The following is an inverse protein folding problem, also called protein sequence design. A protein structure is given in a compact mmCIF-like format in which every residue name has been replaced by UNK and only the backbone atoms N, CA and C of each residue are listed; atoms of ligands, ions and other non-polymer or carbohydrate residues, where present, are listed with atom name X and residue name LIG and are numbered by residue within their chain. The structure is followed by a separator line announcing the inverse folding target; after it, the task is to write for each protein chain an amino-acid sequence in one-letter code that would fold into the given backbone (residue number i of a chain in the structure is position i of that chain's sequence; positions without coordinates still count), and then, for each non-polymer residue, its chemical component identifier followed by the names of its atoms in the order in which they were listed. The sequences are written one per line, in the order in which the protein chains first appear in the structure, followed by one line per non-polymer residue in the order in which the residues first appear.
data_IF_135398712455
#
_entry.id   IF_135398712455
#
_cell.length_a   1.000
_cell.length_b   1.000
_cell.length_c   1.000
_cell.angle_alpha   90.00
_cell.angle_beta   90.00
_cell.angle_gamma   90.00
#
_symmetry.space_group_name_H-M   'P 1'
#
loop_
_entity.id
_entity.type
_entity.pdbx_description
1 polymer ?
#
# COMPACT_ATOMS: atom_id res chain seq x y z
N UNK A 1 21.19 -14.46 22.90
CA UNK A 1 20.31 -15.57 21.63
C UNK A 1 19.12 -16.07 22.20
N UNK A 2 17.83 -15.66 22.15
CA UNK A 2 16.66 -15.92 22.62
C UNK A 2 15.77 -16.18 21.28
N UNK A 3 15.44 -17.24 20.79
CA UNK A 3 15.03 -17.46 19.10
C UNK A 3 13.84 -16.82 18.89
N UNK A 4 12.54 -16.83 20.32
CA UNK A 4 11.46 -16.05 20.08
C UNK A 4 11.61 -14.67 20.70
N UNK A 5 12.38 -13.62 21.22
CA UNK A 5 12.89 -12.28 21.12
C UNK A 5 13.08 -11.87 19.38
N UNK A 6 14.04 -12.84 18.54
CA UNK A 6 14.11 -12.36 17.11
C UNK A 6 13.19 -12.84 16.54
N UNK A 7 12.36 -13.85 15.91
CA UNK A 7 11.73 -14.56 15.52
C UNK A 7 10.62 -13.01 15.66
N UNK A 8 10.53 -12.84 16.86
CA UNK A 8 8.96 -11.62 17.06
C UNK A 8 9.46 -10.48 16.50
N UNK A 9 10.91 -9.92 16.94
CA UNK A 9 11.42 -8.84 16.00
C UNK A 9 11.10 -8.75 14.36
N UNK A 10 11.50 -9.79 14.04
CA UNK A 10 11.36 -9.93 12.07
C UNK A 10 10.03 -10.01 12.10
N UNK A 11 9.07 -10.60 12.63
CA UNK A 11 7.75 -10.83 12.37
C UNK A 11 6.82 -9.60 12.09
N UNK A 12 7.02 -8.40 13.82
CA UNK A 12 6.67 -7.11 13.91
C UNK A 12 7.32 -6.03 12.83
N UNK A 13 8.82 -6.30 12.11
CA UNK A 13 9.13 -6.08 11.41
C UNK A 13 8.85 -5.66 10.08
N UNK A 14 7.99 -7.03 9.56
CA UNK A 14 7.34 -7.15 8.04
C UNK A 14 5.89 -7.00 8.14
N UNK A 15 5.24 -7.15 9.73
CA UNK A 15 4.12 -6.74 9.73
C UNK A 15 4.13 -4.83 9.30
N UNK A 16 4.84 -4.54 10.11
CA UNK A 16 5.28 -3.20 10.49
C UNK A 16 5.18 -2.24 8.61
N UNK A 17 5.72 -2.84 7.71
CA UNK A 17 6.42 -3.02 6.20
C UNK A 17 4.66 -2.88 5.60
N UNK A 18 3.74 -3.83 5.85
CA UNK A 18 3.12 -4.36 5.12
C UNK A 18 1.61 -3.59 4.95
N UNK A 19 1.84 -2.92 6.61
CA UNK A 19 0.97 -1.90 7.43
C UNK A 19 0.93 -0.78 6.85
N UNK A 20 2.23 0.04 6.33
CA UNK A 20 2.81 1.22 5.63
C UNK A 20 1.85 1.03 4.19
N UNK A 21 1.98 -0.33 3.49
CA UNK A 21 1.24 -0.59 2.10
C UNK A 21 -0.15 -0.68 2.00
N UNK A 22 -1.04 -1.52 3.21
CA UNK A 22 -1.95 -1.25 3.50
C UNK A 22 -2.56 0.26 3.92
N UNK A 23 -2.32 0.87 4.43
CA UNK A 23 -1.88 2.31 4.39
C UNK A 23 -2.24 3.35 3.04
N UNK A 24 -1.53 3.10 2.54
CA UNK A 24 -1.35 3.94 0.85
C UNK A 24 -2.53 3.08 0.35
N UNK A 25 -2.65 1.80 0.22
CA UNK A 25 -4.06 1.41 -0.79
C UNK A 25 -5.10 2.22 -0.31
N UNK A 26 -5.40 1.66 1.30
CA UNK A 26 -6.64 2.81 2.07
C UNK A 26 -6.87 3.93 1.29
N UNK A 27 -5.96 5.03 1.67
CA UNK A 27 -5.35 6.06 1.11
C UNK A 27 -5.58 6.24 -0.30
N UNK A 28 -5.73 5.53 -0.87
CA UNK A 28 -5.73 6.06 -2.42
C UNK A 28 -7.62 5.67 -2.92
N UNK A 29 -7.61 4.12 -2.13
CA UNK A 29 -8.99 4.23 -2.12
C UNK A 29 -10.28 5.22 -1.60
N UNK A 30 -9.71 5.63 -1.08
CA UNK A 30 -10.49 6.75 -0.44
C UNK A 30 -10.75 7.76 -0.99
N UNK A 31 -9.31 8.11 -1.71
CA UNK A 31 -8.99 9.51 -2.54
C UNK A 31 -10.01 8.82 -3.87
N UNK A 32 -10.30 8.18 -4.41
CA UNK A 32 -10.81 7.21 -5.60
C UNK A 32 -12.62 7.06 -5.79
N UNK A 33 -12.87 6.49 -4.04
CA UNK A 33 -14.31 6.40 -3.62
C UNK A 33 -14.47 7.94 -3.30
N UNK A 34 -13.38 9.42 -2.82
CA UNK A 34 -14.05 10.66 -3.02
C UNK A 34 -14.72 10.71 -4.40
N UNK A 35 -13.77 10.86 -5.47
CA UNK A 35 -13.27 11.30 -6.71
C UNK A 35 -14.81 11.14 -7.22
N UNK A 36 -15.36 10.05 -6.94
CA UNK A 36 -16.29 9.09 -7.56
C UNK A 36 -17.44 9.95 -7.14
N UNK A 37 -17.47 9.76 -5.38
CA UNK A 37 -19.02 11.17 -5.25
C UNK A 37 -19.17 11.97 -5.15
N UNK A 38 -17.77 12.50 -5.36
CA UNK A 38 -18.06 13.79 -5.57
C UNK A 38 -18.20 14.32 -7.22
N UNK A 39 -18.01 13.58 -8.15
CA UNK A 39 -19.06 13.38 -9.17
C UNK A 39 -17.43 14.02 -10.30
N UNK A 40 -16.04 14.53 -9.67
CA UNK A 40 -15.05 14.44 -10.47
C UNK A 40 -14.67 13.54 -11.74
N UNK A 41 -14.92 11.88 -11.31
CA UNK A 41 -14.62 10.68 -11.75
C UNK A 41 -15.55 10.11 -11.79
N UNK A 42 -15.84 9.48 -13.24
CA UNK A 42 -16.53 8.18 -13.86
C UNK A 42 -16.68 6.76 -13.22
N UNK A 43 -17.26 6.10 -12.47
CA UNK A 43 -16.90 4.90 -11.86
C UNK A 43 -16.02 4.04 -12.68
N UNK A 44 -15.80 3.91 -14.12
CA UNK A 44 -15.21 3.29 -14.65
C UNK A 44 -13.92 3.83 -15.00
N UNK A 45 -13.84 5.57 -14.79
CA UNK A 45 -11.83 6.07 -14.81
C UNK A 45 -11.74 5.73 -12.85
N UNK A 46 -12.71 5.65 -12.31
CA UNK A 46 -12.18 5.35 -10.52
C UNK A 46 -11.59 4.18 -10.80
N UNK A 47 -12.11 3.11 -11.28
CA UNK A 47 -11.63 1.91 -11.35
C UNK A 47 -10.65 1.35 -11.91
N UNK A 48 -10.47 2.16 -13.44
CA UNK A 48 -8.79 2.40 -13.51
C UNK A 48 -7.72 3.17 -13.10
N UNK A 49 -7.72 4.11 -12.01
CA UNK A 49 -7.20 4.56 -11.34
C UNK A 49 -7.04 4.06 -10.05
N UNK A 50 -7.68 2.86 -9.96
CA UNK A 50 -7.30 2.19 -8.46
C UNK A 50 -6.69 0.57 -9.07
N UNK A 51 -6.91 0.22 -10.37
CA UNK A 51 -6.33 -0.38 -10.60
C UNK A 51 -4.16 -0.14 -10.95
N UNK A 52 -4.33 1.15 -11.64
CA UNK A 52 -3.13 1.79 -12.00
C UNK A 52 -2.43 2.12 -10.62
N UNK A 53 -3.26 2.91 -9.68
CA UNK A 53 -2.50 3.37 -8.58
C UNK A 53 -2.21 1.98 -7.89
N UNK A 54 -2.69 0.89 -7.46
CA UNK A 54 -2.04 -0.02 -7.07
C UNK A 54 -0.82 -0.67 -7.60
N UNK A 55 -0.87 -0.60 -8.52
CA UNK A 55 0.35 -1.29 -9.28
C UNK A 55 1.88 -0.05 -8.89
N UNK A 56 1.33 1.04 -9.04
CA UNK A 56 2.13 1.93 -8.96
C UNK A 56 2.97 2.11 -7.42
N UNK A 57 2.00 1.88 -6.42
CA UNK A 57 2.31 1.50 -5.07
C UNK A 57 3.22 0.29 -5.05
N UNK A 58 2.52 -0.59 -5.05
CA UNK A 58 3.41 -2.08 -5.56
C UNK A 58 5.13 -1.41 -6.01
N UNK A 59 4.91 -1.10 -7.33
CA UNK A 59 6.09 -0.91 -7.90
C UNK A 59 6.94 -0.15 -7.01
N UNK A 60 6.42 0.90 -6.17
CA UNK A 60 7.40 2.38 -5.50
C UNK A 60 7.64 1.27 -4.31
N UNK A 61 7.10 0.42 -3.64
CA UNK A 61 7.05 0.08 -2.36
C UNK A 61 8.46 -0.84 -2.40
N UNK A 62 8.72 -1.99 -3.50
CA UNK A 62 9.22 -3.14 -4.33
C UNK A 62 10.66 -2.34 -4.41
N UNK A 63 10.93 -1.12 -4.88
CA UNK A 63 11.61 -0.47 -5.81
C UNK A 63 12.40 0.18 -4.15
N UNK A 64 11.85 1.24 -3.00
CA UNK A 64 12.29 1.50 -2.30
C UNK A 64 13.09 0.21 -1.08
N UNK A 65 12.10 -0.90 -0.82
CA UNK A 65 13.04 -2.01 -0.08
C UNK A 65 13.75 -2.31 -1.31
N UNK A 66 14.31 -2.70 -1.98
CA UNK A 66 15.78 -3.23 -2.89
C UNK A 66 16.17 -2.63 -2.80
N UNK A 67 16.53 -0.83 -2.53
CA UNK A 67 17.65 -0.18 -2.60
C UNK A 67 17.96 0.37 -1.11
N UNK A 68 17.31 -0.73 0.28
CA UNK A 68 17.34 -0.39 1.55
C UNK A 68 18.32 -1.11 1.90
N UNK A 69 18.21 -2.69 1.19
CA UNK A 69 18.94 -3.78 1.24
C UNK A 69 20.22 -3.72 0.20
#
# INVERSE_FOLDING_TARGET
MNLLKDVLKELLGMFLADARLTGAVLVLFGAVTASINLGIAKPLAGGAGLMVGCLVILAAVTILQARRD
#
